data_IF_873822839158
#
_entry.id   IF_873822839158
#
_cell.length_a   1.000
_cell.length_b   1.000
_cell.length_c   1.000
_cell.angle_alpha   90.00
_cell.angle_beta   90.00
_cell.angle_gamma   90.00
#
_symmetry.space_group_name_H-M   'P 1'
#
loop_
_entity.id
_entity.type
_entity.pdbx_description
1 polymer ?
#
# COMPACT_ATOMS: atom_id res chain seq x y z
N UNK A 1 -5.40 -10.74 -16.71
CA UNK A 1 -5.41 -10.16 -15.49
C UNK A 1 -4.03 -9.17 -14.92
N UNK A 2 -4.04 -8.55 -14.41
CA UNK A 2 -3.12 -6.79 -14.30
C UNK A 2 -2.25 -7.80 -13.06
N UNK A 3 -1.22 -7.54 -12.81
CA UNK A 3 0.02 -7.70 -11.81
C UNK A 3 -0.88 -7.92 -10.34
N UNK A 4 -1.46 -6.42 -10.27
CA UNK A 4 -2.37 -5.84 -8.56
C UNK A 4 -3.67 -7.14 -8.88
N UNK A 5 -4.26 -7.69 -9.69
CA UNK A 5 -5.18 -8.74 -9.76
C UNK A 5 -4.52 -10.22 -8.87
N UNK A 6 -3.46 -10.65 -9.90
CA UNK A 6 -2.91 -11.67 -9.32
C UNK A 6 -2.49 -11.51 -8.05
N UNK A 7 -1.92 -10.52 -7.15
CA UNK A 7 -1.67 -9.87 -5.93
C UNK A 7 -2.73 -9.76 -4.85
N UNK A 8 -3.97 -9.60 -5.02
CA UNK A 8 -4.88 -9.33 -4.51
C UNK A 8 -5.70 -10.48 -4.79
N UNK A 9 -5.04 -11.86 -5.12
CA UNK A 9 -5.89 -13.21 -5.42
C UNK A 9 -4.75 -14.39 -4.91
N UNK A 10 -3.56 -13.55 -4.30
CA UNK A 10 -3.14 -14.42 -3.23
C UNK A 10 -2.00 -15.21 -4.42
N UNK A 11 -2.23 -14.71 -5.54
CA UNK A 11 -1.20 -15.87 -6.39
C UNK A 11 0.43 -15.45 -6.05
N UNK A 12 0.50 -13.96 -5.49
CA UNK A 12 1.91 -13.24 -5.51
C UNK A 12 2.32 -12.58 -4.11
N UNK A 13 2.15 -13.57 -3.07
CA UNK A 13 2.39 -13.51 -1.75
C UNK A 13 4.07 -13.17 -1.56
N UNK A 14 5.06 -13.21 -2.12
CA UNK A 14 6.20 -12.62 -2.05
C UNK A 14 6.59 -11.30 -2.95
N UNK A 15 5.50 -10.84 -3.44
CA UNK A 15 5.47 -10.07 -3.72
C UNK A 15 5.58 -8.40 -2.88
N UNK A 16 5.25 -7.21 -3.33
CA UNK A 16 5.29 -5.84 -2.67
C UNK A 16 4.82 -4.98 -3.45
N UNK A 17 3.31 -4.18 -3.47
CA UNK A 17 2.82 -3.53 -3.94
C UNK A 17 3.09 -1.61 -3.29
N UNK A 18 3.97 -0.99 -4.28
CA UNK A 18 3.88 0.58 -3.98
C UNK A 18 3.51 1.37 -4.94
N UNK A 19 2.99 2.20 -4.41
CA UNK A 19 2.05 3.43 -5.24
C UNK A 19 3.16 4.61 -4.91
N UNK A 20 3.49 5.25 -5.27
CA UNK A 20 3.74 6.90 -5.16
C UNK A 20 3.13 8.02 -6.06
N UNK A 21 2.52 8.80 -5.19
CA UNK A 21 1.84 10.02 -5.83
C UNK A 21 2.81 10.94 -7.02
N UNK A 22 2.37 11.74 -8.02
CA UNK A 22 2.73 12.29 -8.95
C UNK A 22 3.98 13.16 -8.37
N UNK A 23 3.34 14.55 -7.08
CA UNK A 23 4.22 14.90 -5.95
C UNK A 23 5.68 14.34 -5.63
N UNK A 24 5.75 13.19 -5.84
CA UNK A 24 6.96 12.30 -4.84
C UNK A 24 7.43 11.64 -6.28
N UNK A 25 7.01 12.36 -7.83
CA UNK A 25 7.91 11.38 -8.90
C UNK A 25 8.11 12.92 -9.54
N UNK A 26 9.81 12.77 -9.53
CA UNK A 26 10.34 13.72 -10.66
C UNK A 26 9.64 13.37 -11.67
N UNK A 27 9.97 14.32 -13.18
CA UNK A 27 9.32 14.01 -14.34
C UNK A 27 10.57 13.27 -15.03
N UNK A 28 12.07 12.78 -14.98
CA UNK A 28 12.93 12.00 -14.93
C UNK A 28 13.09 10.45 -13.81
N UNK A 29 12.08 10.45 -13.07
CA UNK A 29 11.89 9.29 -12.53
C UNK A 29 12.08 7.91 -12.85
N UNK A 30 12.89 7.06 -13.04
CA UNK A 30 12.56 5.65 -13.68
C UNK A 30 11.72 5.02 -13.28
N UNK A 31 11.29 5.34 -12.15
CA UNK A 31 10.02 4.71 -11.76
C UNK A 31 8.87 5.04 -12.28
N UNK A 32 8.13 5.60 -13.54
CA UNK A 32 7.53 6.04 -14.43
C UNK A 32 8.01 5.14 -15.46
N UNK A 33 8.80 4.66 -15.79
CA UNK A 33 9.17 3.93 -16.95
C UNK A 33 8.68 2.04 -16.49
N UNK A 34 9.22 1.88 -15.34
CA UNK A 34 9.34 0.52 -14.94
C UNK A 34 7.63 0.07 -13.89
N UNK A 35 6.93 0.76 -13.51
CA UNK A 35 5.51 1.13 -12.88
C UNK A 35 3.91 1.04 -13.74
N UNK A 36 3.37 0.73 -13.19
CA UNK A 36 1.76 0.95 -14.16
C UNK A 36 1.60 2.63 -13.65
N UNK A 37 0.92 3.21 -14.76
CA UNK A 37 0.86 4.61 -14.43
C UNK A 37 -0.88 4.73 -13.44
N UNK A 38 -1.52 5.89 -13.01
CA UNK A 38 -2.79 5.26 -12.24
C UNK A 38 -3.08 6.96 -12.61
N UNK A 39 -4.40 7.29 -11.92
CA UNK A 39 -4.38 8.53 -12.39
C UNK A 39 -3.52 9.67 -11.19
N UNK A 40 -3.49 9.32 -10.04
CA UNK A 40 -2.47 10.31 -9.27
C UNK A 40 -1.26 10.06 -8.95
N UNK A 41 -0.28 8.81 -9.78
CA UNK A 41 1.11 8.24 -9.99
C UNK A 41 0.95 7.18 -10.49
N UNK A 42 2.04 7.07 -9.95
CA UNK A 42 2.65 5.12 -9.76
C UNK A 42 2.90 3.90 -9.15
N UNK A 43 1.92 3.22 -9.63
CA UNK A 43 1.97 1.85 -8.40
C UNK A 43 3.22 0.81 -9.33
N UNK A 44 3.83 0.17 -8.40
CA UNK A 44 5.04 -0.56 -8.47
C UNK A 44 4.86 -2.03 -7.88
N UNK A 45 4.89 -3.45 -8.63
CA UNK A 45 4.58 -4.24 -8.07
C UNK A 45 6.01 -5.18 -8.36
N UNK A 46 6.97 -5.47 -7.05
CA UNK A 46 8.25 -6.02 -7.18
C UNK A 46 7.79 -7.03 -6.26
N UNK A 47 9.57 -7.79 -6.19
CA UNK A 47 9.59 -9.09 -5.14
C UNK A 47 9.90 -8.47 -3.80
N UNK A 48 9.40 -8.77 -2.59
CA UNK A 48 9.90 -8.09 -1.49
C UNK A 48 10.96 -7.30 -1.12
N UNK A 49 12.20 -8.35 -1.37
CA UNK A 49 13.31 -7.51 -1.23
C UNK A 49 13.74 -6.45 -2.05
N UNK A 50 13.35 -6.36 -3.54
CA UNK A 50 13.45 -5.38 -3.82
C UNK A 50 13.08 -4.07 -4.53
N UNK A 51 11.09 -4.23 -3.77
CA UNK A 51 10.49 -3.44 -3.41
C UNK A 51 10.67 -3.00 -2.09
N UNK A 52 11.29 -3.41 -1.07
CA UNK A 52 11.83 -2.75 0.25
C UNK A 52 12.92 -1.60 0.11
N UNK A 53 13.95 -2.21 -1.03
CA UNK A 53 14.91 -1.82 -1.42
C UNK A 53 14.44 -0.10 -2.34
N UNK A 54 13.17 -0.52 -2.87
CA UNK A 54 12.87 0.74 -4.06
C UNK A 54 12.64 1.96 -3.43
N UNK A 55 11.77 1.57 -1.87
CA UNK A 55 10.67 2.19 -1.30
C UNK A 55 11.47 3.34 0.05
N UNK A 56 12.65 2.58 -0.09
CA UNK A 56 13.81 3.23 1.10
C UNK A 56 14.58 4.09 -0.55
N UNK A 57 14.65 3.72 -0.96
CA UNK A 57 15.54 4.49 -2.11
C UNK A 57 14.39 5.60 -2.28
N UNK A 58 13.25 5.52 -2.61
CA UNK A 58 12.00 6.28 -3.37
C UNK A 58 12.09 7.59 -2.32
N UNK A 59 11.46 7.17 -0.96
CA UNK A 59 10.82 7.93 0.41
C UNK A 59 12.14 8.10 1.26
N UNK A 60 13.30 7.57 1.27
CA UNK A 60 13.84 7.74 2.49
C UNK A 60 13.64 6.86 3.46
N UNK A 61 12.71 6.26 3.79
CA UNK A 61 12.34 5.84 4.88
C UNK A 61 12.55 4.26 5.14
N UNK A 62 11.95 3.30 5.67
CA UNK A 62 12.55 1.99 6.06
C UNK A 62 11.23 1.48 5.68
N UNK A 63 10.84 0.54 5.00
CA UNK A 63 9.32 0.14 5.20
C UNK A 63 9.02 -0.52 6.10
N UNK A 64 9.71 -1.04 6.60
CA UNK A 64 9.31 -1.61 8.22
C UNK A 64 9.02 -0.73 9.50
N UNK A 65 9.93 0.45 8.67
CA UNK A 65 9.70 1.63 10.12
C UNK A 65 8.65 2.10 9.65
N UNK A 66 8.24 2.49 8.12
CA UNK A 66 7.05 3.05 8.34
C UNK A 66 5.81 2.19 8.42
N UNK A 67 5.64 1.03 8.29
CA UNK A 67 4.66 -0.09 8.43
C UNK A 67 4.22 -0.09 10.03
N UNK A 68 5.48 0.05 10.97
CA UNK A 68 5.62 0.39 12.82
C UNK A 68 5.04 1.40 13.13
N UNK A 69 5.31 2.37 12.11
CA UNK A 69 4.40 3.75 12.79
C UNK A 69 3.19 4.23 12.13
N UNK A 70 2.87 3.42 10.83
CA UNK A 70 1.15 3.28 10.36
C UNK A 70 0.27 1.92 11.19
N UNK A 71 0.52 0.89 11.65
CA UNK A 71 0.20 0.54 12.00
C UNK A 71 -0.90 0.41 13.50
N UNK A 72 -0.68 1.70 14.18
CA UNK A 72 -1.08 2.07 15.06
C UNK A 72 -2.84 3.20 14.77
N UNK A 73 -2.89 3.57 13.65
CA UNK A 73 -3.76 4.13 13.10
C UNK A 73 -4.72 3.22 12.33
N UNK A 74 -5.75 3.16 12.51
CA UNK A 74 -6.56 2.35 10.71
C UNK A 74 -7.92 2.86 10.56
N UNK A 75 -6.82 3.07 8.93
CA UNK A 75 -8.23 3.38 8.12
C UNK A 75 -8.59 2.89 6.87
N UNK A 76 -8.92 3.74 6.09
CA UNK A 76 -9.36 2.91 4.38
C UNK A 76 -7.97 2.98 3.37
N UNK A 77 -7.86 1.80 3.05
CA UNK A 77 -6.97 1.91 1.41
C UNK A 77 -7.64 1.53 0.98
N UNK A 78 -7.95 1.77 -0.50
CA UNK A 78 -8.71 1.39 -1.74
C UNK A 78 -8.29 0.09 -1.77
N UNK A 79 -8.85 -1.04 -2.61
CA UNK A 79 -8.70 -2.05 -3.34
C UNK A 79 -7.77 -1.57 -4.58
N UNK A 80 -7.62 -0.38 -5.44
CA UNK A 80 -6.55 0.16 -6.52
C UNK A 80 -5.15 -0.15 -5.50
N UNK A 81 -5.12 -0.02 -4.31
CA UNK A 81 -3.26 0.21 -3.63
C UNK A 81 -3.19 1.53 -4.39
N UNK A 82 -4.13 2.73 -4.68
CA UNK A 82 -3.20 4.11 -4.58
C UNK A 82 -4.44 5.24 -3.85
N UNK A 83 -5.20 5.02 -3.75
CA UNK A 83 -6.35 5.92 -2.99
C UNK A 83 -6.52 5.34 -1.31
N UNK A 84 -7.04 5.83 -0.28
CA UNK A 84 -7.61 5.61 0.31
C UNK A 84 -8.38 6.60 1.10
N UNK A 85 -9.30 6.56 2.56
CA UNK A 85 -9.59 7.68 3.30
C UNK A 85 -8.93 7.17 4.70
N UNK A 86 -8.01 8.78 4.94
CA UNK A 86 -7.43 9.26 5.65
C UNK A 86 -8.07 8.97 7.10
N UNK A 87 -8.04 8.51 8.31
CA UNK A 87 -9.08 8.39 9.25
C UNK A 87 -8.52 9.37 10.37
N UNK A 88 -7.85 10.41 10.07
CA UNK A 88 -7.26 11.78 10.82
C UNK A 88 -7.87 12.88 9.84
N UNK A 89 -8.69 12.81 8.83
CA UNK A 89 -9.47 13.74 8.18
C UNK A 89 -10.92 13.65 8.87
N UNK A 90 -11.28 15.75 8.82
CA UNK A 90 -12.63 15.53 9.63
C UNK A 90 -13.25 16.03 7.95
N UNK A 91 -14.38 15.72 8.11
CA UNK A 91 -16.11 16.09 6.97
C UNK A 91 -15.10 17.80 6.21
N UNK A 92 -14.76 18.69 6.62
CA UNK A 92 -14.55 19.98 5.97
C UNK A 92 -13.46 19.89 5.51
N UNK A 93 -11.90 18.85 5.64
CA UNK A 93 -11.13 18.89 4.92
C UNK A 93 -10.39 17.92 4.17
N UNK A 94 -11.75 17.02 3.77
CA UNK A 94 -10.81 15.70 3.13
C UNK A 94 -10.20 15.90 1.53
N UNK A 95 -10.78 17.12 1.33
CA UNK A 95 -9.79 17.47 0.05
C UNK A 95 -8.33 17.37 -0.14
N UNK A 96 -8.18 18.02 1.61
CA UNK A 96 -6.76 17.98 1.89
C UNK A 96 -5.73 16.46 2.43
N UNK A 97 -6.91 15.77 2.49
CA UNK A 97 -6.21 14.43 3.06
C UNK A 97 -6.32 13.01 2.03
N UNK A 98 -5.06 13.90 0.64
CA UNK A 98 -4.72 12.56 -0.73
C UNK A 98 -3.65 11.64 0.18
N UNK A 99 -3.37 10.67 -0.77
CA UNK A 99 -2.30 9.67 -0.36
C UNK A 99 -1.53 10.46 -1.35
N UNK A 100 -0.36 10.36 -0.17
CA UNK A 100 1.26 10.16 -1.05
C UNK A 100 1.94 9.30 -1.44
N UNK A 101 1.76 7.95 -0.44
CA UNK A 101 2.31 6.57 -1.24
C UNK A 101 1.54 5.94 -0.66
N UNK A 102 1.50 4.15 -1.17
CA UNK A 102 1.26 3.81 -0.48
C UNK A 102 2.13 2.38 -0.47
N UNK A 103 2.23 1.75 0.63
CA UNK A 103 2.88 0.20 0.97
C UNK A 103 2.08 -0.98 1.11
N UNK A 104 2.13 -1.98 0.54
CA UNK A 104 1.26 -2.92 0.95
C UNK A 104 2.22 -4.34 0.49
N UNK A 105 2.03 -5.47 1.40
CA UNK A 105 2.05 -6.57 0.75
C UNK A 105 1.51 -7.72 1.40
N UNK A 106 1.80 -9.39 0.96
CA UNK A 106 0.56 -10.56 1.42
C UNK A 106 1.12 -10.82 2.12
N UNK A 107 0.35 -11.72 3.11
CA UNK A 107 1.14 -12.88 4.29
C UNK A 107 0.26 -13.84 4.08
N UNK A 108 0.97 -14.65 3.71
CA UNK A 108 -0.10 -16.38 3.75
C UNK A 108 -0.64 -16.82 5.08
N UNK A 109 -1.81 -17.79 5.05
CA UNK A 109 -2.49 -17.82 6.13
C UNK A 109 -1.73 -19.02 7.22
N UNK A 110 -1.89 -18.05 8.38
CA UNK A 110 -1.24 -18.42 9.51
C UNK A 110 -2.32 -19.14 10.58
N UNK A 111 -2.57 -20.38 11.10
CA UNK A 111 -3.51 -20.81 11.91
C UNK A 111 -3.41 -20.50 13.20
N UNK A 112 -2.07 -20.53 13.70
CA UNK A 112 -1.46 -20.35 14.98
C UNK A 112 -1.05 -18.91 15.40
N UNK A 113 -1.64 -17.97 14.48
CA UNK A 113 -1.78 -16.39 14.91
C UNK A 113 -3.30 -16.44 15.17
N UNK A 114 -3.82 -16.51 14.67
CA UNK A 114 -5.63 -16.67 14.91
C UNK A 114 -5.89 -15.41 14.37
N UNK A 115 -7.14 -15.12 14.49
CA UNK A 115 -7.97 -14.03 13.73
C UNK A 115 -7.73 -13.93 12.44
N UNK A 116 -7.46 -12.33 11.54
CA UNK A 116 -7.61 -12.62 9.74
C UNK A 116 -6.59 -13.92 9.73
N UNK A 117 -5.28 -14.18 9.84
CA UNK A 117 -4.34 -14.66 9.52
C UNK A 117 -4.92 -16.28 9.70
N UNK A 118 -5.85 -16.84 10.54
CA UNK A 118 -6.52 -18.08 10.13
C UNK A 118 -7.78 -18.11 9.38
N UNK A 119 -7.78 -16.87 8.35
CA UNK A 119 -9.32 -17.22 7.73
C UNK A 119 -8.94 -17.28 5.83
N UNK A 120 -7.61 -16.88 6.18
CA UNK A 120 -6.62 -16.97 5.06
C UNK A 120 -5.75 -15.83 4.81
N UNK A 121 -4.79 -15.77 3.36
CA UNK A 121 -3.94 -14.68 3.35
C UNK A 121 -4.24 -13.56 3.07
N UNK A 122 -3.60 -12.51 4.13
CA UNK A 122 -3.61 -11.20 4.46
C UNK A 122 -3.07 -10.36 3.76
N UNK A 123 -4.19 -9.26 3.40
CA UNK A 123 -3.15 -8.25 2.69
C UNK A 123 -3.05 -6.84 3.89
N UNK A 124 -1.66 -6.74 3.62
CA UNK A 124 -1.16 -5.41 5.18
C UNK A 124 -0.89 -4.38 4.02
N UNK A 125 -1.91 -3.05 4.42
CA UNK A 125 -1.74 -2.32 3.64
C UNK A 125 -1.29 -0.94 4.09
N UNK A 126 -0.67 0.41 4.04
CA UNK A 126 -0.11 1.38 4.73
C UNK A 126 -0.31 2.28 4.37
N UNK A 127 -0.45 3.10 4.38
CA UNK A 127 -0.92 5.07 3.68
C UNK A 127 -0.16 5.84 3.98
N UNK A 128 0.28 6.69 3.70
CA UNK A 128 1.36 8.39 3.85
C UNK A 128 0.03 9.72 3.56
N UNK A 129 -0.63 9.80 4.07
CA UNK A 129 -1.23 11.19 3.75
C UNK A 129 0.03 12.26 3.34
N UNK A 130 -0.88 13.35 2.76
CA UNK A 130 -0.16 14.59 2.71
C UNK A 130 -0.74 15.52 4.18
N UNK A 131 -1.38 14.99 4.75
CA UNK A 131 -1.91 15.41 6.02
C UNK A 131 -0.96 15.22 7.34
N UNK A 132 0.45 14.53 6.57
CA UNK A 132 1.70 14.08 7.61
C UNK A 132 1.69 12.69 8.00
N UNK A 133 0.09 12.34 8.52
CA UNK A 133 0.24 11.38 9.06
C UNK A 133 -0.37 9.95 8.24
N UNK A 134 0.40 8.90 9.14
CA UNK A 134 0.40 7.05 8.37
C UNK A 134 -1.01 6.47 9.40
N UNK A 135 -1.31 5.62 8.12
CA UNK A 135 -1.90 4.65 8.84
C UNK A 135 -2.15 3.41 7.98
N UNK A 136 -2.97 2.32 8.86
CA UNK A 136 -3.06 1.18 7.74
C UNK A 136 -4.14 0.30 7.56
N UNK A 137 -4.45 -0.67 6.74
CA UNK A 137 -5.68 -1.02 6.72
C UNK A 137 -5.13 -2.56 5.87
N UNK A 138 -5.91 -3.43 6.93
CA UNK A 138 -5.76 -5.27 6.82
C UNK A 138 -6.84 -5.80 6.51
N UNK A 139 -6.72 -6.30 5.73
CA UNK A 139 -8.12 -7.58 5.29
C UNK A 139 -7.34 -9.01 5.17
N UNK A 140 -8.46 -10.13 4.43
CA UNK A 140 -8.16 -11.36 3.95
C UNK A 140 -8.30 -11.01 2.35
N UNK A 141 -7.63 -11.72 1.95
CA UNK A 141 -7.47 -11.74 0.49
C UNK A 141 -8.91 -12.82 -0.10
N UNK A 142 -9.48 -11.55 -0.87
CA UNK A 142 -11.08 -12.00 -1.66
C UNK A 142 -12.71 -11.60 -0.53
N UNK A 143 -12.08 -11.10 0.66
CA UNK A 143 -13.31 -10.26 1.71
C UNK A 143 -13.78 -9.44 1.31
N UNK A 144 -12.96 -8.44 0.07
CA UNK A 144 -13.41 -7.28 -0.35
C UNK A 144 -14.16 -7.22 -1.97
N UNK A 145 -15.44 -7.35 -2.07
CA UNK A 145 -16.23 -7.38 -2.77
C UNK A 145 -15.90 -6.08 -3.38
N UNK A 146 -16.01 -6.16 -5.25
CA UNK A 146 -15.67 -4.98 -6.69
C UNK A 146 -17.09 -3.88 -6.17
#
# INVERSE_FOLDING_TARGET
MSNLDEFLAGERLDDVVFYLSDEYLDDDSRLREVGTETDGGVRLILDGETGRSAFQAGTGMGAMEFAKTAMDADGEIARSLDDGACPFADDADADDHEIRFVFAFAEAQNEEVGGLYAEGDVVHAYAHCTCGESYSHKWVIGDRDD
#
